data_IF_619686165684
#
_entry.id   IF_619686165684
#
_cell.length_a   1.000
_cell.length_b   1.000
_cell.length_c   1.000
_cell.angle_alpha   90.00
_cell.angle_beta   90.00
_cell.angle_gamma   90.00
#
_symmetry.space_group_name_H-M   'P 1'
#
loop_
_entity.id
_entity.type
_entity.pdbx_description
1 polymer ?
#
# COMPACT_ATOMS: atom_id res chain seq x y z
N UNK A 1 -13.77 -9.45 -12.10
CA UNK A 1 -13.08 -10.73 -10.80
C UNK A 1 -12.50 -10.03 -9.81
N UNK A 2 -12.70 -9.65 -8.86
CA UNK A 2 -12.67 -9.25 -7.52
C UNK A 2 -11.24 -10.03 -6.99
N UNK A 3 -10.26 -9.88 -6.29
CA UNK A 3 -9.21 -10.78 -5.74
C UNK A 3 -9.60 -11.12 -4.63
N UNK A 4 -9.26 -12.30 -3.61
CA UNK A 4 -9.43 -12.80 -2.38
C UNK A 4 -9.18 -11.50 -1.17
N UNK A 5 -8.45 -10.70 -2.00
CA UNK A 5 -8.35 -9.74 -0.73
C UNK A 5 -8.97 -8.85 -0.23
N UNK A 6 -9.51 -8.31 -1.40
CA UNK A 6 -10.70 -7.42 -1.76
C UNK A 6 -11.75 -7.87 -1.23
N UNK A 7 -12.47 -8.75 -1.20
CA UNK A 7 -13.40 -9.58 -0.10
C UNK A 7 -13.10 -9.30 1.66
N UNK A 8 -11.49 -10.03 1.65
CA UNK A 8 -11.08 -9.53 3.05
C UNK A 8 -11.23 -8.03 3.72
N UNK A 9 -11.24 -7.02 2.84
CA UNK A 9 -10.95 -6.10 3.56
C UNK A 9 -12.46 -5.02 3.38
N UNK A 10 -12.98 -4.44 4.01
CA UNK A 10 -13.96 -3.41 4.48
C UNK A 10 -13.92 -2.63 3.72
N UNK A 11 -14.06 -2.27 2.38
CA UNK A 11 -14.61 -1.02 2.16
C UNK A 11 -15.56 0.36 2.79
N UNK A 12 -14.49 1.31 2.72
CA UNK A 12 -15.17 2.54 2.96
C UNK A 12 -14.94 3.52 1.81
N UNK A 13 -16.17 4.51 2.17
CA UNK A 13 -15.89 5.77 0.90
C UNK A 13 -16.79 6.93 1.83
N UNK A 14 -16.36 7.56 1.86
CA UNK A 14 -16.76 9.03 2.49
C UNK A 14 -16.55 10.21 0.96
N UNK A 15 -17.89 10.60 1.65
CA UNK A 15 -18.09 11.65 0.31
C UNK A 15 -18.11 12.72 0.78
N UNK A 16 -18.07 13.11 2.02
CA UNK A 16 -17.82 14.61 2.92
C UNK A 16 -16.50 14.58 3.05
N UNK A 17 -16.14 15.29 4.51
CA UNK A 17 -15.06 15.56 5.28
C UNK A 17 -14.67 14.18 5.24
N UNK A 18 -13.15 13.82 5.30
CA UNK A 18 -12.32 12.58 5.67
C UNK A 18 -12.40 13.13 7.42
N UNK A 19 -12.54 11.76 7.76
CA UNK A 19 -12.19 11.12 9.42
C UNK A 19 -11.14 11.63 9.70
N UNK A 20 -11.10 12.07 11.02
CA UNK A 20 -10.04 12.89 11.99
C UNK A 20 -8.34 11.67 11.55
N UNK A 21 -7.66 12.58 11.42
CA UNK A 21 -6.17 12.34 11.12
C UNK A 21 -5.95 11.47 11.48
N UNK A 22 -6.11 11.00 13.03
CA UNK A 22 -5.75 10.05 13.84
C UNK A 22 -6.25 8.67 13.54
N UNK A 23 -7.22 8.56 12.86
CA UNK A 23 -7.79 7.70 12.20
C UNK A 23 -7.31 6.85 10.73
N UNK A 24 -7.12 8.14 10.15
CA UNK A 24 -5.99 8.20 8.99
C UNK A 24 -4.74 7.41 8.97
N UNK A 25 -4.19 8.05 10.11
CA UNK A 25 -2.41 7.45 10.46
C UNK A 25 -2.66 6.16 11.06
N UNK A 26 -3.80 5.90 11.69
CA UNK A 26 -4.02 4.32 12.11
C UNK A 26 -3.79 3.21 11.34
N UNK A 27 -4.98 3.96 10.09
CA UNK A 27 -5.30 3.26 8.45
C UNK A 27 -3.85 2.81 8.14
N UNK A 28 -3.17 3.41 7.29
CA UNK A 28 -1.77 3.70 6.84
C UNK A 28 -1.08 3.06 7.21
N UNK A 29 -1.00 2.95 8.74
CA UNK A 29 0.56 2.05 9.12
C UNK A 29 -0.29 0.74 9.69
N UNK A 30 -1.48 0.31 9.76
CA UNK A 30 -1.76 -1.16 9.54
C UNK A 30 -1.67 -1.65 7.96
N UNK A 31 -2.13 -0.73 6.63
CA UNK A 31 -1.94 -1.25 5.59
C UNK A 31 -0.40 -1.42 5.48
N UNK A 32 0.82 -0.37 5.97
CA UNK A 32 2.05 -0.23 5.92
C UNK A 32 2.59 -1.61 6.48
N UNK A 33 2.17 -2.24 7.41
CA UNK A 33 2.34 -3.45 8.32
C UNK A 33 2.11 -4.71 7.65
N UNK A 34 0.41 -4.74 7.15
CA UNK A 34 0.05 -5.51 6.85
C UNK A 34 1.00 -5.81 5.25
N UNK A 35 1.47 -5.08 4.52
CA UNK A 35 1.89 -5.18 2.83
C UNK A 35 3.51 -5.33 2.88
N UNK A 36 3.94 -4.50 3.97
CA UNK A 36 5.55 -4.33 4.04
C UNK A 36 6.43 -5.10 3.67
N UNK A 37 5.87 -7.11 3.84
CA UNK A 37 6.57 -7.96 4.29
C UNK A 37 6.16 -8.48 2.80
N UNK A 38 5.42 -8.12 1.51
CA UNK A 38 5.32 -9.06 0.52
C UNK A 38 5.91 -8.99 -0.19
N UNK A 39 7.05 -9.61 -0.79
CA UNK A 39 8.38 -8.99 -1.88
C UNK A 39 7.83 -10.39 -3.10
N UNK A 40 6.54 -10.46 -3.12
CA UNK A 40 6.17 -11.06 -4.77
C UNK A 40 6.69 -9.84 -5.63
N UNK A 41 6.81 -10.16 -6.95
CA UNK A 41 7.18 -9.85 -7.82
C UNK A 41 8.88 -9.40 -8.27
N UNK A 42 9.19 -8.19 -9.22
CA UNK A 42 10.71 -8.24 -9.49
C UNK A 42 10.87 -6.87 -9.84
N UNK A 43 11.85 -6.67 -9.57
CA UNK A 43 12.28 -4.88 -9.72
C UNK A 43 12.65 -5.14 -11.42
N UNK A 44 12.03 -3.79 -11.91
CA UNK A 44 12.33 -4.00 -13.25
C UNK A 44 13.52 -3.58 -13.83
N UNK A 45 14.47 -4.38 -14.67
CA UNK A 45 16.10 -4.33 -14.75
C UNK A 45 16.02 -4.33 -16.00
N UNK A 46 15.42 -3.82 -17.50
CA UNK A 46 15.70 -3.71 -18.45
C UNK A 46 16.76 -2.18 -18.58
N UNK A 47 16.57 -1.31 -17.79
CA UNK A 47 17.19 -0.09 -17.79
C UNK A 47 18.21 -0.16 -16.74
N UNK A 48 19.36 0.07 -16.85
CA UNK A 48 19.93 -0.60 -15.63
C UNK A 48 20.09 0.33 -14.05
N UNK A 49 19.59 1.61 -14.14
CA UNK A 49 19.78 2.10 -12.62
C UNK A 49 18.37 1.81 -12.49
N UNK A 50 17.37 1.36 -12.74
CA UNK A 50 15.74 0.99 -12.09
C UNK A 50 16.58 -0.84 -11.35
N UNK A 51 17.46 -1.57 -12.08
CA UNK A 51 17.97 -2.33 -11.03
C UNK A 51 18.44 -2.13 -10.07
N UNK A 52 19.05 -0.99 -9.35
CA UNK A 52 19.66 -0.52 -8.43
C UNK A 52 18.35 -0.13 -7.31
N UNK A 53 17.04 -0.13 -7.40
CA UNK A 53 16.06 -0.17 -5.86
C UNK A 53 16.12 -1.59 -5.68
N UNK A 54 15.70 -1.53 -4.69
CA UNK A 54 15.70 -2.12 -3.47
C UNK A 54 14.54 -2.61 -3.37
N UNK A 55 14.23 -3.97 -3.46
CA UNK A 55 13.08 -4.98 -4.01
C UNK A 55 12.00 -4.32 -2.82
N UNK A 56 12.76 -4.56 -1.37
CA UNK A 56 12.22 -4.28 -0.63
C UNK A 56 11.32 -3.22 -0.12
N UNK A 57 11.47 -1.56 -0.91
CA UNK A 57 10.91 -0.34 -0.51
C UNK A 57 9.68 -0.53 -0.33
N UNK A 58 8.68 0.13 -0.02
CA UNK A 58 7.35 0.26 0.26
C UNK A 58 7.05 1.10 0.94
N UNK A 59 6.89 2.10 0.39
CA UNK A 59 5.65 3.36 0.98
C UNK A 59 4.63 3.48 0.60
N UNK A 60 3.67 4.46 1.75
CA UNK A 60 2.40 4.83 1.28
C UNK A 60 2.56 6.52 1.51
N UNK A 61 2.08 7.69 1.04
CA UNK A 61 2.11 8.79 0.95
C UNK A 61 0.57 9.34 0.86
N UNK A 62 0.13 10.74 1.57
CA UNK A 62 -1.31 11.14 1.49
C UNK A 62 -1.41 12.67 1.80
N UNK A 63 -1.39 13.36 0.76
CA UNK A 63 -1.74 14.71 1.01
C UNK A 63 -3.24 15.13 1.16
#
# INVERSE_FOLDING_TARGET
MIGPDQEAVRQRAFTGDLPADRFIDSTLADIHTRYGGLDDGEVADYIPILAEADPRWFGLSLI
#
